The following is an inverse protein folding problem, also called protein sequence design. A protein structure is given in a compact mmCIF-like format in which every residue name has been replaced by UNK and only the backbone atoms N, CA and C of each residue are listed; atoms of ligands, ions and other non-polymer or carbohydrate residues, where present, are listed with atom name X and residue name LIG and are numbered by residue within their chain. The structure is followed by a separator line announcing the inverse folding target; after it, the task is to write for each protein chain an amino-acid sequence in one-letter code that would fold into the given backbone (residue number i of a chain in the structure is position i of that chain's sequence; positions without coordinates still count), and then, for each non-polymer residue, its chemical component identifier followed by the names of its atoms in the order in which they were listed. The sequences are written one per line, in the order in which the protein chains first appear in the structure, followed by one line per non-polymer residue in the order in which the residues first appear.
data_IF_222556688595
#
_entry.id   IF_222556688595
#
_cell.length_a   1.000
_cell.length_b   1.000
_cell.length_c   1.000
_cell.angle_alpha   90.00
_cell.angle_beta   90.00
_cell.angle_gamma   90.00
#
_symmetry.space_group_name_H-M   'P 1'
#
loop_
_entity.id
_entity.type
_entity.pdbx_description
1 polymer ?
#
# COMPACT_ATOMS: atom_id res chain seq x y z
N UNK A 1 -5.41 7.16 -13.17
CA UNK A 1 -4.12 6.46 -12.85
C UNK A 1 -3.88 5.72 -12.09
N UNK A 2 -3.55 4.04 -12.66
CA UNK A 2 -3.66 3.01 -11.29
C UNK A 2 -2.48 3.15 -11.17
N UNK A 3 -1.93 2.49 -10.07
CA UNK A 3 -0.37 2.83 -9.55
C UNK A 3 -0.53 1.07 -8.82
N UNK A 4 0.55 0.27 -9.45
CA UNK A 4 1.43 -0.72 -8.30
C UNK A 4 2.56 -0.42 -7.61
N UNK A 5 2.41 -0.21 -6.10
CA UNK A 5 3.51 -0.30 -5.48
C UNK A 5 3.83 -1.91 -4.96
N UNK A 6 4.96 -1.77 -4.22
CA UNK A 6 5.84 -2.59 -3.65
C UNK A 6 6.38 -1.77 -2.20
N UNK A 7 5.63 -2.52 -1.39
CA UNK A 7 5.99 -1.94 0.33
C UNK A 7 6.46 -2.63 1.36
N UNK A 8 7.78 -2.25 2.19
CA UNK A 8 8.30 -3.18 3.09
C UNK A 8 7.57 -2.43 4.72
N UNK A 9 7.04 -3.31 5.27
CA UNK A 9 6.54 -2.75 6.59
C UNK A 9 7.35 -3.95 7.98
N UNK A 10 7.66 -3.12 8.59
CA UNK A 10 8.06 -3.47 10.19
C UNK A 10 6.65 -4.22 10.87
N UNK A 11 6.04 -5.01 11.18
CA UNK A 11 4.87 -5.61 11.61
C UNK A 11 4.71 -5.11 12.76
N UNK A 12 5.46 -4.80 13.61
CA UNK A 12 5.50 -4.58 15.32
C UNK A 12 4.82 -3.80 15.55
N UNK A 13 3.56 -3.34 16.34
CA UNK A 13 2.57 -2.62 17.04
C UNK A 13 1.70 -2.61 15.76
N UNK A 14 1.40 -3.29 14.96
CA UNK A 14 0.65 -3.28 13.57
C UNK A 14 -0.22 -4.50 13.31
N UNK A 15 -1.27 -4.48 13.40
CA UNK A 15 -2.33 -5.69 13.68
C UNK A 15 -2.85 -6.02 11.93
N UNK A 16 -1.21 -6.26 11.37
CA UNK A 16 -1.36 -6.89 10.33
C UNK A 16 -2.07 -5.55 9.02
N UNK A 17 -1.77 -6.48 8.12
CA UNK A 17 -1.76 -5.38 6.77
C UNK A 17 -3.59 -4.91 6.82
N UNK A 18 -4.17 -6.29 7.06
CA UNK A 18 -5.81 -5.16 6.49
C UNK A 18 -6.57 -4.46 7.22
N UNK A 19 -7.23 -3.49 7.27
CA UNK A 19 -8.01 -2.34 8.18
C UNK A 19 -8.79 -3.10 8.58
N UNK A 20 -8.90 -2.27 10.13
CA UNK A 20 -9.39 -3.16 11.38
C UNK A 20 -10.73 -2.00 12.23
N UNK A 21 -11.72 -2.02 12.44
CA UNK A 21 -12.59 -1.06 13.57
C UNK A 21 -11.39 -0.47 14.52
N UNK A 22 -11.11 -1.56 15.35
CA UNK A 22 -10.98 -1.70 16.78
C UNK A 22 -8.94 -1.77 16.57
N UNK A 23 -8.07 -1.98 15.77
CA UNK A 23 -6.99 -1.82 15.61
C UNK A 23 -6.20 -1.45 14.24
N UNK A 24 -5.18 -0.55 14.50
CA UNK A 24 -4.58 -0.34 13.57
C UNK A 24 -3.28 -1.36 12.26
N UNK A 25 -4.00 -1.90 11.30
CA UNK A 25 -3.39 -2.00 10.30
C UNK A 25 -2.70 -1.36 9.50
N UNK A 26 -1.26 -1.77 8.73
CA UNK A 26 -0.75 -1.29 7.43
C UNK A 26 -1.17 -0.35 6.63
N UNK A 27 -2.90 -1.22 6.16
CA UNK A 27 -3.62 -0.48 4.78
C UNK A 27 -4.17 0.68 5.82
N UNK A 28 -4.14 0.53 6.61
CA UNK A 28 -5.30 2.30 7.17
C UNK A 28 -3.97 3.18 6.62
N UNK A 29 -2.76 2.95 7.70
CA UNK A 29 -1.60 3.87 7.56
C UNK A 29 -1.56 4.39 6.23
N UNK A 30 -1.42 3.43 5.25
CA UNK A 30 -1.19 3.44 3.74
C UNK A 30 -2.20 4.32 2.94
N UNK A 31 -3.34 4.15 3.49
CA UNK A 31 -5.07 4.75 2.59
C UNK A 31 -5.23 6.35 3.40
N UNK A 32 -4.73 6.62 4.80
CA UNK A 32 -4.61 7.91 5.32
C UNK A 32 -3.38 8.47 3.90
N UNK A 33 -2.37 7.95 4.33
CA UNK A 33 -1.21 8.76 3.28
C UNK A 33 -1.76 9.16 1.99
N UNK A 34 -2.50 8.47 1.21
CA UNK A 34 -3.30 8.36 -0.03
C UNK A 34 -4.27 9.55 0.15
N UNK A 35 -4.99 9.29 1.15
CA UNK A 35 -6.18 10.21 1.36
C UNK A 35 -5.48 11.60 1.23
N UNK A 36 -4.39 11.84 1.82
CA UNK A 36 -3.87 13.28 2.04
C UNK A 36 -3.50 13.75 0.66
N UNK A 37 -2.78 12.87 -0.07
CA UNK A 37 -2.66 13.22 -1.46
C UNK A 37 -3.52 13.38 -2.27
N UNK A 38 -4.38 12.13 -2.46
CA UNK A 38 -5.76 12.77 -3.31
C UNK A 38 -6.33 13.86 -2.98
N UNK A 39 -6.62 14.56 -1.80
CA UNK A 39 -7.51 15.19 -1.72
C UNK A 39 -9.11 14.29 -1.40
N UNK A 40 -9.20 13.19 -1.39
CA UNK A 40 -10.42 12.59 -0.54
C UNK A 40 -9.79 10.98 -0.44
N UNK A 41 -11.11 9.92 0.01
CA UNK A 41 -10.52 8.87 0.21
C UNK A 41 -9.85 8.17 -0.91
N UNK A 42 -8.80 6.93 -0.84
CA UNK A 42 -8.29 6.00 -1.69
C UNK A 42 -8.31 5.02 -0.75
N UNK A 43 -8.63 4.18 -1.64
CA UNK A 43 -8.42 2.50 -1.15
C UNK A 43 -7.20 1.53 -2.17
N UNK A 44 -6.53 0.78 -1.00
CA UNK A 44 -5.47 0.37 -1.61
C UNK A 44 -5.73 -1.03 -1.69
N UNK A 45 -5.34 -2.13 -2.44
CA UNK A 45 -5.63 -3.53 -2.24
C UNK A 45 -4.48 -4.32 -2.56
N UNK A 46 -4.14 -5.17 -1.26
CA UNK A 46 -3.14 -5.80 -1.02
C UNK A 46 -2.51 -7.31 -1.83
N UNK A 47 -1.64 -8.03 -2.08
CA UNK A 47 -1.37 -8.85 -2.44
C UNK A 47 -1.92 -10.23 -1.40
N UNK A 48 -2.08 -10.27 -0.15
CA UNK A 48 -2.35 -11.11 0.55
C UNK A 48 -2.78 -10.42 2.18
N UNK A 49 -3.38 -11.25 2.80
CA UNK A 49 -3.38 -10.33 4.10
C UNK A 49 -2.20 -10.79 5.49
N UNK A 50 -1.72 -10.25 6.25
CA UNK A 50 -0.84 -10.91 7.07
C UNK A 50 -1.44 -10.44 8.24
N UNK A 51 -1.16 -11.13 9.68
CA UNK A 51 -1.14 -11.36 10.66
C UNK A 51 -0.78 -10.23 11.73
N UNK A 52 -1.31 -10.09 12.86
CA UNK A 52 -0.56 -8.73 13.40
C UNK A 52 0.66 -9.37 14.04
N UNK A 53 1.88 -8.37 13.75
CA UNK A 53 3.02 -8.87 14.38
C UNK A 53 4.00 -9.18 13.02
N UNK A 54 3.49 -9.44 11.67
CA UNK A 54 4.24 -10.01 10.55
C UNK A 54 4.84 -9.03 10.00
N UNK A 55 6.10 -9.22 9.91
CA UNK A 55 6.78 -8.31 8.47
C UNK A 55 6.47 -8.40 7.27
N UNK A 56 6.65 -7.55 6.19
CA UNK A 56 7.02 -7.54 4.75
C UNK A 56 8.06 -7.13 4.49
N UNK A 57 8.55 -7.83 3.16
CA UNK A 57 10.32 -6.62 2.55
C UNK A 57 9.48 -6.85 0.82
N UNK A 58 8.33 -7.65 0.74
CA UNK A 58 8.16 -7.12 -0.89
C UNK A 58 6.43 -7.29 -1.27
N UNK A 59 5.68 -6.19 -0.18
CA UNK A 59 4.01 -6.90 -0.54
C UNK A 59 3.81 -5.82 -1.70
N UNK A 60 2.89 -6.61 -2.39
CA UNK A 60 2.37 -5.77 -3.63
C UNK A 60 1.12 -5.20 -3.38
N UNK A 61 1.03 -3.97 -3.82
CA UNK A 61 -0.20 -3.31 -3.72
C UNK A 61 -0.68 -2.12 -4.61
N UNK A 62 -1.75 -2.25 -5.04
CA UNK A 62 -2.39 -1.25 -6.06
C UNK A 62 -3.37 -0.58 -5.52
N UNK A 63 -3.45 0.30 -6.30
CA UNK A 63 -4.59 1.91 -6.15
C UNK A 63 -4.56 2.50 -7.15
N UNK A 64 -5.70 3.31 -6.97
CA UNK A 64 -6.09 4.54 -8.14
C UNK A 64 -5.80 5.84 -7.76
N UNK A 65 -5.38 7.13 -8.42
CA UNK A 65 -5.17 8.19 -7.89
C UNK A 65 -5.75 8.99 -9.64
N UNK A 66 -6.61 9.79 -8.92
CA UNK A 66 -6.83 11.00 -10.36
C UNK A 66 -5.77 11.84 -10.89
N UNK A 67 -4.51 12.26 -10.07
CA UNK A 67 -3.78 13.26 -9.88
C UNK A 67 -2.56 12.36 -10.43
N UNK A 68 -2.02 12.97 -11.59
CA UNK A 68 -1.16 12.30 -12.20
C UNK A 68 0.04 12.63 -11.62
N UNK A 69 0.43 11.70 -10.59
CA UNK A 69 2.01 12.14 -10.59
C UNK A 69 2.93 10.80 -10.25
N UNK A 70 4.12 11.33 -11.01
CA UNK A 70 5.00 10.66 -11.21
C UNK A 70 5.72 9.43 -10.51
N UNK A 71 5.82 8.56 -10.73
CA UNK A 71 5.87 7.22 -9.79
C UNK A 71 7.34 7.52 -8.80
N UNK A 72 8.33 8.12 -9.39
CA UNK A 72 9.53 8.07 -8.43
C UNK A 72 9.10 9.64 -7.45
N UNK A 73 8.57 10.48 -7.62
CA UNK A 73 7.56 11.31 -7.09
C UNK A 73 6.52 10.72 -6.17
N UNK A 74 6.02 10.26 -6.47
CA UNK A 74 5.06 9.17 -5.71
C UNK A 74 5.67 8.78 -4.45
N UNK A 75 6.81 7.98 -4.83
CA UNK A 75 7.42 6.90 -3.90
C UNK A 75 8.06 8.58 -2.83
N UNK A 76 8.44 9.63 -3.33
CA UNK A 76 9.21 10.46 -1.95
C UNK A 76 7.75 10.77 -1.15
N UNK A 77 6.70 11.20 -2.24
CA UNK A 77 5.41 12.02 -1.38
C UNK A 77 5.30 10.80 -0.15
N UNK A 78 5.01 9.59 -0.43
CA UNK A 78 4.23 8.70 0.33
C UNK A 78 5.45 8.38 1.64
N UNK A 79 6.41 8.59 1.25
CA UNK A 79 7.86 8.37 2.31
C UNK A 79 7.94 9.77 3.45
N UNK A 80 7.68 10.61 2.79
CA UNK A 80 7.73 11.70 3.43
C UNK A 80 6.33 11.80 4.76
N UNK A 81 5.73 11.24 4.40
CA UNK A 81 4.19 11.04 5.56
C UNK A 81 4.29 10.32 6.27
N UNK A 82 5.08 8.67 5.68
CA UNK A 82 4.91 7.31 6.24
C UNK A 82 5.59 7.02 7.48
N UNK A 83 5.19 6.45 8.80
CA UNK A 83 6.23 6.50 9.65
C UNK A 83 7.28 5.57 9.17
N UNK A 84 8.53 5.36 10.14
CA UNK A 84 9.83 5.18 9.23
C UNK A 84 9.28 3.07 9.48
N UNK A 85 8.22 2.70 10.36
CA UNK A 85 7.87 1.46 10.02
C UNK A 85 7.46 1.14 8.32
N UNK A 86 6.30 1.76 7.62
CA UNK A 86 6.16 1.52 6.54
C UNK A 86 7.08 2.40 5.32
N UNK A 87 7.40 1.32 4.59
CA UNK A 87 8.17 2.17 3.15
C UNK A 87 8.18 1.58 2.08
N UNK A 88 7.40 2.79 1.06
CA UNK A 88 7.22 2.39 -0.63
C UNK A 88 8.77 1.91 -1.04
N UNK A 89 8.75 1.05 -1.06
CA UNK A 89 10.09 0.81 -2.16
C UNK A 89 9.92 0.44 -3.42
N UNK A 90 9.28 1.17 -4.57
CA UNK A 90 8.75 1.17 -5.76
C UNK A 90 7.50 1.29 -6.05
N UNK A 91 7.45 2.30 -7.07
CA UNK A 91 6.34 2.31 -7.81
C UNK A 91 6.44 2.38 -9.13
N UNK A 92 5.14 2.38 -9.81
CA UNK A 92 5.06 2.13 -11.09
C UNK A 92 3.42 2.41 -11.71
N UNK A 93 3.23 2.71 -12.97
CA UNK A 93 2.18 2.59 -13.33
C UNK A 93 1.88 1.22 -13.90
N UNK A 94 0.21 0.86 -13.86
CA UNK A 94 0.07 -0.23 -13.97
C UNK A 94 -1.22 -0.50 -14.76
N UNK A 95 -1.94 -1.33 -15.89
CA UNK A 95 -2.94 -1.83 -16.60
C UNK A 95 -3.96 -1.80 -15.56
N UNK A 96 -4.81 -1.15 -16.47
CA UNK A 96 -6.30 -1.20 -15.76
C UNK A 96 -6.70 -2.80 -15.03
N UNK A 97 -6.16 -3.90 -16.28
CA UNK A 97 -6.60 -5.00 -15.98
C UNK A 97 -5.62 -5.97 -14.00
N UNK A 98 -4.53 -4.65 -14.39
CA UNK A 98 -3.73 -5.30 -12.87
C UNK A 98 -4.26 -5.56 -11.38
N UNK A 99 -4.67 -6.61 -10.80
CA UNK A 99 -5.13 -6.85 -9.38
C UNK A 99 -4.02 -7.39 -8.54
N UNK A 100 -3.51 -6.57 -7.69
CA UNK A 100 -2.50 -6.68 -6.49
C UNK A 100 -2.79 -8.53 -6.09
N UNK A 101 -4.47 -8.64 -5.43
CA UNK A 101 -4.90 -9.91 -5.21
C UNK A 101 -4.46 -10.79 -6.16
N UNK A 102 -4.34 -10.90 -7.04
CA UNK A 102 -4.41 -11.73 -8.31
C UNK A 102 -3.04 -12.53 -8.05
N UNK A 103 -1.86 -11.90 -7.42
CA UNK A 103 -0.78 -12.39 -7.44
C UNK A 103 -0.47 -13.91 -6.71
N UNK A 104 -1.18 -14.04 -5.22
CA UNK A 104 -1.04 -14.89 -4.28
C UNK A 104 -2.05 -16.37 -5.27
N UNK A 105 -2.63 -15.73 -6.02
CA UNK A 105 -3.49 -16.85 -6.47
C UNK A 105 -3.03 -17.81 -7.82
N UNK A 106 -1.59 -17.15 -8.69
CA UNK A 106 -0.87 -17.81 -9.32
C UNK A 106 -0.11 -18.88 -8.48
N UNK A 107 -0.05 -18.83 -7.75
CA UNK A 107 1.16 -19.61 -7.53
C UNK A 107 0.03 -21.53 -6.80
N UNK A 108 -1.00 -21.17 -6.78
CA UNK A 108 -1.83 -22.31 -6.77
C UNK A 108 -1.09 -23.49 -7.20
#
# INVERSE_FOLDING_TARGET
MKYKVVIAYDGTGFSGWQYQENAVGVQQVVEEVLAYLEGEPVRIFGSSRTDAGVHAKGFVGHFRLTKPIPPKNLVRAMNSRLPESVRILKASYAEDRFDARQIGRAHV
#
